data_IF_184237035274
#
_entry.id   IF_184237035274
#
_cell.length_a   1.000
_cell.length_b   1.000
_cell.length_c   1.000
_cell.angle_alpha   90.00
_cell.angle_beta   90.00
_cell.angle_gamma   90.00
#
_symmetry.space_group_name_H-M   'P 1'
#
loop_
_entity.id
_entity.type
_entity.pdbx_description
1 polymer ?
#
# COMPACT_ATOMS: atom_id res chain seq x y z
N UNK A 1 -9.41 -23.10 4.94
CA UNK A 1 -9.44 -21.82 4.11
C UNK A 1 -8.89 -20.91 4.06
N UNK A 2 -7.40 -21.82 2.69
CA UNK A 2 -5.91 -20.86 2.17
C UNK A 2 -6.59 -19.55 2.47
N UNK A 3 -6.31 -17.95 3.90
CA UNK A 3 -6.13 -16.84 2.84
C UNK A 3 -4.95 -16.58 2.09
N UNK A 4 -4.80 -16.21 1.15
CA UNK A 4 -3.87 -15.91 0.40
C UNK A 4 -3.36 -14.80 -0.19
N UNK A 5 -3.08 -14.17 0.56
CA UNK A 5 -2.39 -12.74 0.36
C UNK A 5 -1.17 -12.66 -1.27
N UNK A 6 -2.31 -12.35 -1.85
CA UNK A 6 -1.00 -12.26 -3.05
C UNK A 6 -0.43 -10.60 -3.08
N UNK A 7 1.07 -10.50 -3.06
CA UNK A 7 1.97 -9.75 -2.51
C UNK A 7 2.57 -9.23 -4.27
N UNK A 8 2.22 -7.64 -4.63
CA UNK A 8 2.74 -7.03 -6.05
C UNK A 8 3.75 -6.54 -5.81
N UNK A 9 4.80 -6.16 -6.19
CA UNK A 9 5.50 -5.29 -6.61
C UNK A 9 5.55 -3.96 -7.16
N UNK A 10 5.67 -2.85 -6.66
CA UNK A 10 4.83 -1.46 -7.39
C UNK A 10 6.08 -1.16 -8.33
N UNK A 11 5.68 -0.93 -9.54
CA UNK A 11 6.11 -0.30 -10.94
C UNK A 11 5.59 0.51 -11.65
N UNK A 12 5.91 1.35 -12.82
CA UNK A 12 5.23 1.91 -13.53
C UNK A 12 4.40 3.34 -12.74
N UNK A 13 2.97 3.52 -13.50
CA UNK A 13 1.98 4.36 -12.85
C UNK A 13 1.61 4.09 -11.59
N UNK A 14 1.64 3.17 -11.35
CA UNK A 14 1.94 2.76 -9.62
C UNK A 14 3.16 2.37 -8.95
N UNK A 15 4.11 3.22 -9.14
CA UNK A 15 5.16 3.04 -8.09
C UNK A 15 4.33 3.84 -6.79
N UNK A 16 5.41 3.45 -6.12
CA UNK A 16 4.93 3.65 -4.44
C UNK A 16 6.46 4.74 -4.15
N UNK A 17 6.35 5.65 -3.17
CA UNK A 17 7.00 6.65 -2.73
C UNK A 17 7.82 5.67 -1.28
N UNK A 18 9.17 6.07 -1.17
CA UNK A 18 9.83 5.93 -0.03
C UNK A 18 8.94 5.52 1.06
N UNK A 19 8.90 4.42 2.23
CA UNK A 19 8.09 4.44 3.63
C UNK A 19 8.36 5.95 4.29
N UNK A 20 7.32 6.49 4.59
CA UNK A 20 7.60 7.91 5.36
C UNK A 20 8.52 7.70 6.69
N UNK A 21 8.17 6.76 7.29
CA UNK A 21 8.50 6.12 8.61
C UNK A 21 10.10 5.52 8.94
N UNK A 22 10.26 4.96 7.97
CA UNK A 22 11.87 4.21 8.40
C UNK A 22 13.05 4.76 6.92
N UNK A 23 11.74 5.35 5.75
CA UNK A 23 12.86 5.20 4.70
C UNK A 23 13.30 4.14 3.38
N UNK A 24 12.98 3.28 3.96
CA UNK A 24 12.62 2.04 3.00
C UNK A 24 12.34 1.73 1.81
N UNK A 25 12.75 1.58 0.98
CA UNK A 25 12.80 1.63 -0.60
C UNK A 25 12.28 -0.23 -1.06
N UNK A 26 10.39 0.04 -0.85
CA UNK A 26 10.42 -1.70 -1.24
C UNK A 26 9.00 -1.69 -0.61
N UNK A 27 8.09 -0.48 -0.55
CA UNK A 27 6.60 -1.15 -0.27
C UNK A 27 5.39 -1.84 -1.54
N UNK A 28 5.11 -2.10 -0.86
CA UNK A 28 4.77 -3.28 -1.73
C UNK A 28 3.33 -3.25 -1.58
N UNK A 29 2.23 -3.83 -2.83
CA UNK A 29 0.73 -3.94 -2.77
C UNK A 29 0.12 -5.18 -1.80
N UNK A 30 -0.69 -5.44 -1.59
CA UNK A 30 -1.05 -6.75 -0.87
C UNK A 30 -2.50 -7.08 -1.66
N UNK A 31 -3.29 -7.98 -2.08
CA UNK A 31 -4.90 -8.15 -2.48
C UNK A 31 -4.90 -9.44 -1.65
N UNK A 32 -5.73 -9.13 -0.71
CA UNK A 32 -6.90 -9.98 0.09
C UNK A 32 -8.10 -9.92 -0.31
N UNK A 33 -9.02 -11.62 -0.18
CA UNK A 33 -9.79 -11.50 -0.37
C UNK A 33 -10.81 -11.06 0.64
N UNK A 34 -12.38 -11.13 0.46
CA UNK A 34 -13.23 -10.42 1.39
C UNK A 34 -14.48 -11.20 0.91
N UNK A 35 -15.61 -11.14 1.40
CA UNK A 35 -16.77 -11.92 0.89
C UNK A 35 -17.45 -10.67 -0.07
N UNK A 36 -17.24 -9.53 -0.08
CA UNK A 36 -17.89 -8.43 -1.07
C UNK A 36 -17.05 -8.41 -2.07
N UNK A 37 -16.13 -9.13 -2.21
CA UNK A 37 -14.96 -8.88 -3.50
C UNK A 37 -13.13 -8.78 -2.79
N UNK A 38 -12.05 -8.80 -3.46
CA UNK A 38 -11.35 -8.61 -2.86
C UNK A 38 -10.37 -7.24 -2.61
N UNK A 39 -9.74 -6.94 -1.61
CA UNK A 39 -9.31 -5.79 -1.54
C UNK A 39 -7.79 -5.19 -1.37
N UNK A 40 -7.86 -4.33 -1.60
CA UNK A 40 -6.22 -4.00 -1.96
C UNK A 40 -5.77 -3.20 -0.32
N UNK A 41 -4.08 -3.30 -0.29
CA UNK A 41 -3.34 -2.32 1.13
C UNK A 41 -2.06 -2.41 0.34
N UNK A 42 -1.23 -1.36 0.90
CA UNK A 42 0.10 -0.96 0.69
C UNK A 42 0.88 -1.36 2.39
N UNK A 43 1.87 -1.53 2.36
CA UNK A 43 2.58 -2.29 3.11
C UNK A 43 4.55 -1.72 3.19
N UNK A 44 5.18 -1.44 3.81
CA UNK A 44 6.36 -1.49 4.25
C UNK A 44 7.07 -2.72 4.47
N UNK A 45 7.27 -3.27 3.75
CA UNK A 45 8.34 -4.99 4.47
C UNK A 45 8.96 -4.68 5.67
N UNK A 46 9.83 -3.75 5.73
CA UNK A 46 10.90 -3.29 6.26
C UNK A 46 10.26 -3.00 8.08
N UNK A 47 9.38 -2.30 7.89
CA UNK A 47 8.56 -1.77 9.24
C UNK A 47 7.61 -1.80 9.35
N UNK A 48 6.96 -3.04 8.86
CA UNK A 48 4.92 -3.06 8.63
C UNK A 48 4.24 -1.71 8.49
N UNK A 49 4.74 -0.66 8.79
CA UNK A 49 3.87 0.52 8.39
C UNK A 49 3.02 0.02 7.23
N UNK A 50 2.08 0.78 7.20
CA UNK A 50 0.48 0.37 6.06
C UNK A 50 -0.09 1.03 6.04
N UNK A 51 -1.20 1.10 5.08
CA UNK A 51 -2.13 1.85 4.88
C UNK A 51 -2.92 0.51 4.63
N UNK A 52 -4.18 0.54 5.05
CA UNK A 52 -5.61 -0.56 4.98
C UNK A 52 -6.68 -0.03 5.06
N UNK A 53 -6.79 0.90 3.93
CA UNK A 53 -8.54 1.66 4.14
C UNK A 53 -9.88 0.24 4.57
N UNK A 54 -9.69 -0.84 4.13
CA UNK A 54 -10.30 -1.80 4.16
C UNK A 54 -11.91 -1.86 3.24
N UNK A 55 -11.30 -1.11 2.01
CA UNK A 55 -12.58 -0.80 1.42
C UNK A 55 -11.97 -0.87 -0.22
N UNK A 56 -10.59 -0.72 -0.44
CA UNK A 56 -10.14 -0.14 -1.54
C UNK A 56 -10.29 -1.70 -2.65
N UNK A 57 -10.88 -1.43 -3.71
CA UNK A 57 -11.03 -2.66 -4.48
C UNK A 57 -10.17 -2.40 -5.80
N UNK A 58 -8.98 -1.46 -5.88
CA UNK A 58 -8.01 -1.20 -7.08
C UNK A 58 -6.74 -0.58 -6.49
N UNK A 59 -5.78 -1.00 -7.07
CA UNK A 59 -4.00 -0.44 -6.45
C UNK A 59 -3.84 1.18 -6.81
N UNK A 60 -4.66 1.86 -7.25
CA UNK A 60 -4.57 3.15 -7.69
C UNK A 60 -5.40 4.06 -6.50
N UNK A 61 -6.26 3.26 -5.96
CA UNK A 61 -6.53 4.08 -4.70
C UNK A 61 -5.64 4.09 -3.27
N UNK A 62 -5.16 2.78 -3.11
CA UNK A 62 -3.86 2.66 -2.36
C UNK A 62 -2.61 3.38 -2.79
N UNK A 63 -2.10 3.31 -3.91
CA UNK A 63 -1.12 4.01 -4.28
C UNK A 63 -1.26 5.49 -4.11
N UNK A 64 -2.66 6.48 -4.11
CA UNK A 64 -3.16 7.73 -4.04
C UNK A 64 -3.15 7.85 -2.31
N UNK A 65 -3.23 7.16 -1.14
CA UNK A 65 -2.84 7.41 0.00
C UNK A 65 -1.58 7.13 0.48
N UNK A 66 -0.76 6.31 -0.15
CA UNK A 66 0.49 5.89 0.32
C UNK A 66 1.24 6.66 -0.12
N UNK A 67 1.08 7.37 -1.86
CA UNK A 67 1.92 8.19 -2.05
C UNK A 67 1.40 10.18 -1.65
N UNK A 68 0.35 9.88 -1.05
CA UNK A 68 0.19 11.18 -0.35
C UNK A 68 0.69 11.73 0.92
N UNK A 69 1.58 12.66 0.34
CA UNK A 69 2.05 13.24 1.64
C UNK A 69 1.15 14.73 2.19
N UNK A 70 0.75 15.16 3.55
CA UNK A 70 1.16 16.80 3.27
C UNK A 70 2.04 17.14 3.29
N UNK A 71 2.59 18.08 2.67
CA UNK A 71 3.60 18.94 2.57
C UNK A 71 4.30 19.52 3.90
N UNK A 72 5.26 19.17 4.14
CA UNK A 72 5.76 19.72 5.65
C UNK A 72 5.90 21.03 5.48
N UNK A 73 4.95 22.02 5.99
CA UNK A 73 5.28 22.89 6.12
C UNK A 73 7.09 23.42 6.48
N UNK A 74 7.63 23.80 6.32
CA UNK A 74 8.97 24.08 6.78
C UNK A 74 9.14 24.42 8.13
N UNK A 75 9.38 23.40 8.93
CA UNK A 75 9.86 23.88 10.24
C UNK A 75 11.30 24.20 10.36
#
# INVERSE_FOLDING_TARGET
>A
MKNLIRIVEASGDLSLFPCPFCGGHGAVYAEYETPVGNRWRVFCPDCMAGIDPGWAQTRSVVCGLWNRRTPAERR
#
